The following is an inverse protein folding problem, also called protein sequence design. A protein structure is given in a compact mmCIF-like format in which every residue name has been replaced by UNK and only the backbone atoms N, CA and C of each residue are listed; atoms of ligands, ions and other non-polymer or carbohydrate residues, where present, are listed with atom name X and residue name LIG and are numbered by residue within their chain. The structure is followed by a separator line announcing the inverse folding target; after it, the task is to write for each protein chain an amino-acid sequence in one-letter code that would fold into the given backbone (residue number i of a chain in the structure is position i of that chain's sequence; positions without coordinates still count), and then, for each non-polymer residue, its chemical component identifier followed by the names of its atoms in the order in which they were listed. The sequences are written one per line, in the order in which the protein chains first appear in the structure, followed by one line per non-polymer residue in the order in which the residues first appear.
data_IF_210009414975
#
_entry.id   IF_210009414975
#
_cell.length_a   1.000
_cell.length_b   1.000
_cell.length_c   1.000
_cell.angle_alpha   90.00
_cell.angle_beta   90.00
_cell.angle_gamma   90.00
#
_symmetry.space_group_name_H-M   'P 1'
#
loop_
_entity.id
_entity.type
_entity.pdbx_description
1 polymer ?
#
# COMPACT_ATOMS: atom_id res chain seq x y z
N UNK A 1 -5.16 -8.82 -19.98
CA UNK A 1 -3.35 -8.23 -20.10
C UNK A 1 -3.62 -6.90 -19.31
N UNK A 2 -2.68 -6.44 -17.95
CA UNK A 2 -2.42 -5.27 -17.94
C UNK A 2 -2.08 -4.16 -18.51
N UNK A 3 -3.38 -2.83 -18.42
CA UNK A 3 -3.09 -1.97 -18.86
C UNK A 3 -2.86 -0.33 -18.00
N UNK A 4 -2.22 0.41 -18.01
CA UNK A 4 -2.72 1.24 -17.28
C UNK A 4 -3.59 2.65 -17.35
N UNK A 5 -4.95 2.57 -17.07
CA UNK A 5 -5.52 3.57 -17.51
C UNK A 5 -5.88 4.72 -16.56
N UNK A 6 -5.31 5.80 -17.37
CA UNK A 6 -5.18 7.27 -17.08
C UNK A 6 -6.13 8.26 -16.40
N UNK A 7 -7.31 7.64 -16.97
CA UNK A 7 -8.93 7.71 -16.19
C UNK A 7 -8.73 7.73 -14.99
N UNK A 8 -8.22 6.23 -14.46
CA UNK A 8 -8.35 5.46 -13.26
C UNK A 8 -7.33 6.15 -12.42
N UNK A 9 -6.21 6.47 -12.74
CA UNK A 9 -5.21 7.07 -12.15
C UNK A 9 -5.35 8.49 -11.45
N UNK A 10 -6.38 9.21 -12.86
CA UNK A 10 -6.82 10.78 -12.42
C UNK A 10 -7.63 10.77 -11.26
N UNK A 11 -9.14 9.78 -11.59
CA UNK A 11 -9.90 9.71 -10.54
C UNK A 11 -9.56 9.27 -8.90
N UNK A 12 -8.22 8.48 -8.88
CA UNK A 12 -7.56 8.38 -7.47
C UNK A 12 -6.94 9.18 -6.82
N UNK A 13 -6.18 10.63 -8.05
CA UNK A 13 -5.44 12.03 -7.24
C UNK A 13 -6.38 13.06 -7.07
N UNK A 14 -7.67 12.71 -7.46
CA UNK A 14 -8.73 13.50 -7.50
C UNK A 14 -9.83 12.87 -5.45
N UNK A 15 -9.57 11.81 -5.98
CA UNK A 15 -10.11 11.25 -4.36
C UNK A 15 -9.55 11.46 -3.46
N UNK A 16 -7.83 11.16 -3.61
CA UNK A 16 -6.64 11.92 -2.71
C UNK A 16 -7.04 12.55 -2.55
N UNK A 17 -6.79 13.70 -3.22
CA UNK A 17 -6.75 15.18 -2.65
C UNK A 17 -8.32 16.03 -1.75
N UNK A 18 -8.98 14.97 -2.84
CA UNK A 18 -10.59 15.48 -1.58
C UNK A 18 -10.56 15.29 -0.27
N UNK A 19 -9.79 13.56 0.03
CA UNK A 19 -10.18 13.38 1.08
C UNK A 19 -9.13 13.66 1.74
N UNK A 20 -7.73 14.20 1.51
CA UNK A 20 -6.92 14.98 2.32
C UNK A 20 -7.17 16.40 2.92
N UNK A 21 -8.14 17.08 1.90
CA UNK A 21 -8.62 18.08 2.25
C UNK A 21 -9.50 17.98 3.37
N UNK A 22 -10.23 17.09 3.55
CA UNK A 22 -11.59 16.80 4.33
C UNK A 22 -10.96 16.13 5.62
N UNK A 23 -9.81 15.36 5.67
CA UNK A 23 -8.87 14.94 7.10
C UNK A 23 -8.71 15.91 7.19
N UNK A 24 -7.71 17.08 7.26
CA UNK A 24 -7.36 17.95 7.53
C UNK A 24 -8.31 19.31 8.24
N UNK A 25 -9.39 19.14 7.47
CA UNK A 25 -10.46 20.09 8.36
C UNK A 25 -11.29 19.26 9.42
N UNK A 26 -11.31 18.01 9.31
CA UNK A 26 -11.98 17.07 10.21
C UNK A 26 -11.36 16.45 11.40
N UNK A 27 -9.57 16.34 10.98
CA UNK A 27 -9.38 16.33 12.33
C UNK A 27 -8.19 17.31 12.19
N UNK A 28 -8.40 18.55 12.74
CA UNK A 28 -7.19 19.03 13.19
C UNK A 28 -6.06 18.60 14.36
N UNK A 29 -4.56 18.72 14.18
CA UNK A 29 -4.08 18.41 15.32
C UNK A 29 -3.26 16.46 14.64
N UNK A 30 -4.04 16.46 13.42
CA UNK A 30 -3.59 14.85 13.32
C UNK A 30 -2.82 14.72 11.59
N UNK A 31 -1.62 14.75 11.63
CA UNK A 31 -1.29 14.14 10.03
C UNK A 31 -1.95 13.15 9.70
N UNK A 32 -2.80 13.22 8.71
CA UNK A 32 -3.62 12.21 8.06
C UNK A 32 -3.15 12.03 6.96
N UNK A 33 -2.02 11.25 6.19
CA UNK A 33 -1.97 11.13 4.71
C UNK A 33 -2.15 9.60 3.90
N UNK A 34 -1.97 9.51 3.08
CA UNK A 34 -2.27 8.53 1.90
C UNK A 34 -1.29 7.49 2.14
N UNK A 35 -1.78 6.46 2.72
CA UNK A 35 -0.53 5.10 3.04
C UNK A 35 -0.52 4.48 2.12
N UNK A 36 0.26 3.59 1.71
CA UNK A 36 1.23 3.23 0.44
C UNK A 36 0.20 2.05 -0.05
N UNK A 37 -0.77 1.93 1.10
CA UNK A 37 -1.92 0.30 0.16
C UNK A 37 -2.82 1.15 -0.84
N UNK A 38 -3.09 2.77 -0.50
CA UNK A 38 -3.99 3.26 -1.21
C UNK A 38 -3.35 2.76 -3.14
N UNK A 39 -2.03 3.68 -3.44
CA UNK A 39 -1.82 3.52 -4.44
C UNK A 39 -1.27 1.74 -4.77
N UNK A 40 -0.78 1.39 -4.28
CA UNK A 40 -0.55 -0.51 -4.34
C UNK A 40 -1.95 -1.06 -4.62
N UNK A 41 -3.06 -0.58 -4.43
CA UNK A 41 -3.96 -1.24 -4.63
C UNK A 41 -4.28 -0.83 -6.70
N UNK A 42 -4.11 0.27 -7.11
CA UNK A 42 -4.38 1.19 -8.61
C UNK A 42 -3.01 -0.05 -9.36
N UNK A 43 -2.02 0.00 -8.64
CA UNK A 43 -0.69 -1.15 -9.47
C UNK A 43 -1.23 -2.09 -9.75
N UNK A 44 -2.24 -3.01 -8.70
CA UNK A 44 -2.36 -4.56 -8.90
C UNK A 44 -3.20 -4.24 -9.49
N UNK A 45 -3.75 -3.62 -9.79
CA UNK A 45 -5.35 -3.52 -10.77
C UNK A 45 -4.34 -3.96 -12.09
N UNK A 46 -3.84 -2.51 -12.61
CA UNK A 46 -3.02 -2.12 -13.55
C UNK A 46 -2.08 -3.26 -14.35
N UNK A 47 -1.96 -4.21 -13.41
CA UNK A 47 -1.05 -5.38 -13.45
C UNK A 47 -2.26 -6.71 -13.71
N UNK A 48 -3.17 -6.34 -13.50
CA UNK A 48 -4.14 -7.28 -13.86
C UNK A 48 -4.50 -8.56 -12.66
N UNK A 49 -3.84 -7.88 -11.51
CA UNK A 49 -4.51 -8.69 -10.68
C UNK A 49 -5.88 -8.72 -10.24
N UNK A 50 -6.56 -10.20 -9.41
CA UNK A 50 -7.85 -9.45 -9.56
C UNK A 50 -8.04 -9.48 -7.76
N UNK A 51 -8.35 -8.42 -7.14
CA UNK A 51 -8.87 -8.32 -5.91
C UNK A 51 -8.39 -9.38 -4.73
N UNK A 52 -8.91 -10.52 -5.50
CA UNK A 52 -8.93 -11.64 -4.40
C UNK A 52 -7.45 -12.12 -4.12
N UNK A 53 -6.60 -11.76 -5.11
CA UNK A 53 -4.90 -11.94 -5.23
C UNK A 53 -4.32 -10.93 -4.32
N UNK A 54 -4.98 -9.97 -4.20
CA UNK A 54 -4.13 -8.72 -2.91
C UNK A 54 -3.52 -9.14 -2.33
N UNK A 55 -3.83 -9.66 -1.19
CA UNK A 55 -3.12 -10.53 0.49
C UNK A 55 -2.06 -11.14 0.07
N UNK A 56 -2.29 -12.37 -0.89
CA UNK A 56 -1.25 -12.98 -1.63
C UNK A 56 0.19 -12.27 -1.93
N UNK A 57 -0.16 -11.53 -2.82
CA UNK A 57 0.88 -10.57 -3.68
C UNK A 57 1.94 -9.67 -2.46
N UNK A 58 0.97 -9.06 -1.51
CA UNK A 58 1.16 -8.18 -0.42
C UNK A 58 2.17 -9.12 0.37
N UNK A 59 1.59 -10.00 0.65
CA UNK A 59 2.45 -11.45 1.75
C UNK A 59 4.03 -11.74 0.81
N UNK A 60 3.91 -12.01 -0.11
CA UNK A 60 4.72 -12.32 -0.91
C UNK A 60 6.22 -10.82 -1.20
N UNK A 61 5.62 -9.94 -0.82
CA UNK A 61 6.42 -8.75 -0.65
C UNK A 61 7.00 -8.59 0.72
N UNK A 62 6.11 -9.19 2.09
CA UNK A 62 6.65 -9.47 2.95
C UNK A 62 7.65 -10.67 3.16
N UNK A 63 7.72 -11.40 2.61
CA UNK A 63 8.34 -12.40 2.90
C UNK A 63 10.04 -12.09 3.39
N UNK A 64 10.59 -11.07 2.29
CA UNK A 64 12.07 -11.31 2.91
C UNK A 64 12.56 -11.02 3.77
N UNK A 65 11.35 -9.72 4.03
CA UNK A 65 11.68 -8.73 5.90
C UNK A 65 11.02 -9.84 6.70
N UNK A 66 9.98 -10.72 6.36
CA UNK A 66 10.41 -11.96 7.39
C UNK A 66 11.31 -12.50 7.88
N UNK A 67 11.94 -13.54 6.52
CA UNK A 67 13.31 -14.18 6.19
C UNK A 67 14.04 -13.04 7.25
N UNK A 68 14.61 -11.96 6.57
CA UNK A 68 15.52 -11.22 7.51
C UNK A 68 15.57 -11.24 9.12
N UNK A 69 14.18 -11.08 9.75
CA UNK A 69 13.62 -11.32 10.98
C UNK A 69 14.34 -12.36 11.65
N UNK A 70 13.79 -13.83 10.57
CA UNK A 70 13.88 -15.06 11.15
C UNK A 70 15.39 -15.35 11.32
N UNK A 71 16.18 -14.99 10.53
CA UNK A 71 17.40 -15.16 10.04
C UNK A 71 18.22 -13.81 11.40
N UNK A 72 17.69 -13.16 11.76
CA UNK A 72 18.44 -11.95 12.91
C UNK A 72 18.18 -12.75 14.57
N UNK A 73 16.82 -13.25 14.44
CA UNK A 73 16.60 -13.70 15.70
C UNK A 73 17.35 -14.95 15.84
N UNK A 74 17.50 -16.14 14.66
CA UNK A 74 18.65 -17.30 14.95
C UNK A 74 20.14 -16.53 15.16
N UNK A 75 20.57 -15.77 15.10
CA UNK A 75 21.73 -15.19 15.18
C UNK A 75 22.27 -14.38 16.71
N UNK A 76 21.02 -14.03 17.02
CA UNK A 76 21.09 -12.81 18.02
C UNK A 76 20.33 -13.14 19.32
N UNK A 77 19.24 -14.00 19.15
CA UNK A 77 18.32 -14.78 20.21
C UNK A 77 17.19 -13.27 20.40
N UNK A 78 17.47 -11.95 19.73
CA UNK A 78 16.21 -11.12 19.76
C UNK A 78 15.97 -10.14 17.94
N UNK A 79 14.71 -9.94 17.74
CA UNK A 79 14.53 -9.08 16.87
C UNK A 79 14.58 -8.00 16.98
N UNK A 80 15.96 -7.17 16.40
CA UNK A 80 15.46 -5.30 16.53
C UNK A 80 16.52 -4.96 15.47
#
# INVERSE_FOLDING_TARGET
EGSVDAGRLALAEAAEQAALAILREKKPGRALETNVEFYTALLLEALGFGRESFTCVFAAGRVGGWLAHAREQVRKGRLI
#
